data_IF_673224659663
#
_entry.id   IF_673224659663
#
_cell.length_a   1.000
_cell.length_b   1.000
_cell.length_c   1.000
_cell.angle_alpha   90.00
_cell.angle_beta   90.00
_cell.angle_gamma   90.00
#
_symmetry.space_group_name_H-M   'P 1'
#
loop_
_entity.id
_entity.type
_entity.pdbx_description
1 polymer ?
#
# COMPACT_ATOMS: atom_id res chain seq x y z
N UNK A 1 -31.38 -25.71 49.56
CA UNK A 1 -30.23 -25.21 50.19
C UNK A 1 -29.61 -24.12 49.72
N UNK A 2 -29.55 -23.23 50.50
CA UNK A 2 -28.72 -22.49 51.57
C UNK A 2 -27.54 -22.29 50.85
N UNK A 3 -26.81 -21.29 51.32
CA UNK A 3 -26.48 -20.34 51.93
C UNK A 3 -26.00 -18.57 50.86
N UNK A 4 -26.42 -17.81 51.55
CA UNK A 4 -25.80 -16.57 51.39
C UNK A 4 -24.46 -16.18 52.49
N UNK A 5 -23.92 -14.95 52.09
CA UNK A 5 -23.49 -14.29 52.77
C UNK A 5 -22.12 -13.43 51.79
N UNK A 6 -22.17 -12.14 52.02
CA UNK A 6 -21.72 -11.00 52.10
C UNK A 6 -20.23 -11.09 52.85
N UNK A 7 -19.98 -10.01 53.06
CA UNK A 7 -19.72 -8.23 53.37
C UNK A 7 -18.34 -8.00 53.07
N UNK A 8 -18.35 -6.65 52.78
CA UNK A 8 -17.92 -5.72 53.72
C UNK A 8 -16.41 -5.05 53.23
N UNK A 9 -16.42 -3.76 52.67
CA UNK A 9 -15.17 -3.16 52.59
C UNK A 9 -14.23 -2.50 53.58
N UNK A 10 -13.45 -2.20 53.05
CA UNK A 10 -12.03 -1.15 54.11
C UNK A 10 -11.34 -0.18 53.26
N UNK A 11 -11.76 1.19 54.11
CA UNK A 11 -10.99 2.48 53.43
C UNK A 11 -9.82 2.60 54.20
N UNK A 12 -8.58 3.48 53.27
CA UNK A 12 -8.05 4.31 54.22
C UNK A 12 -6.89 4.77 53.04
N UNK A 13 -6.88 6.48 52.52
CA UNK A 13 -6.33 7.40 53.03
C UNK A 13 -4.90 7.55 54.01
N UNK A 14 -3.69 8.20 53.19
CA UNK A 14 -2.89 9.13 53.53
C UNK A 14 -2.40 9.73 52.62
N UNK A 15 -2.48 10.87 52.16
CA UNK A 15 -1.88 12.41 52.99
C UNK A 15 -0.04 12.76 52.82
N UNK A 16 0.03 13.96 52.64
CA UNK A 16 0.65 14.45 52.64
C UNK A 16 2.47 15.01 51.62
N UNK A 17 2.56 16.07 51.43
CA UNK A 17 2.38 17.23 51.53
C UNK A 17 3.17 17.72 50.83
N UNK A 18 3.15 19.17 50.43
CA UNK A 18 3.54 20.39 49.58
C UNK A 18 4.97 21.00 50.61
N UNK A 19 5.66 21.72 50.44
CA UNK A 19 6.09 23.16 50.45
C UNK A 19 7.63 23.22 49.51
N UNK A 20 6.85 25.05 49.18
CA UNK A 20 7.89 26.13 49.00
C UNK A 20 9.27 26.16 48.00
N UNK A 21 9.23 26.96 47.33
CA UNK A 21 9.51 28.32 47.54
C UNK A 21 10.95 29.34 48.18
N UNK A 22 12.07 29.25 47.50
CA UNK A 22 12.73 30.28 47.90
C UNK A 22 13.32 31.64 46.63
N UNK A 23 12.93 32.51 46.94
CA UNK A 23 13.54 33.95 46.00
C UNK A 23 14.87 34.35 46.73
N UNK A 24 15.65 35.11 45.96
CA UNK A 24 16.60 35.42 46.25
C UNK A 24 17.01 36.72 45.43
N UNK A 25 17.30 38.12 45.69
CA UNK A 25 17.16 38.94 45.39
C UNK A 25 18.79 39.65 44.92
N UNK A 26 19.01 40.38 43.91
CA UNK A 26 20.36 41.10 43.69
C UNK A 26 20.77 41.85 44.48
N UNK A 27 22.28 42.11 43.91
CA UNK A 27 22.65 43.76 43.94
C UNK A 27 23.76 44.16 42.92
N UNK A 28 22.74 45.35 42.06
CA UNK A 28 24.13 46.13 40.88
C UNK A 28 25.23 46.26 41.28
N UNK A 29 26.25 46.56 40.80
CA UNK A 29 27.18 47.86 40.27
C UNK A 29 27.66 47.82 38.75
N UNK A 30 28.23 48.39 38.04
CA UNK A 30 27.81 50.09 37.69
C UNK A 30 28.61 50.28 36.07
N UNK A 31 28.47 51.39 35.78
CA UNK A 31 28.49 51.41 34.33
C UNK A 31 29.95 51.67 33.81
N UNK A 32 29.92 51.49 32.55
CA UNK A 32 31.02 52.24 31.69
C UNK A 32 30.53 53.04 30.41
N UNK A 33 29.86 53.87 30.21
CA UNK A 33 30.01 54.41 28.74
C UNK A 33 30.85 54.11 27.57
N UNK A 34 30.70 53.50 26.24
CA UNK A 34 31.44 54.12 24.82
C UNK A 34 30.89 53.93 23.78
N UNK A 35 30.74 54.72 23.34
CA UNK A 35 30.39 55.90 22.00
C UNK A 35 30.82 54.28 20.80
N UNK A 36 29.93 54.66 19.30
CA UNK A 36 30.81 54.34 18.33
C UNK A 36 30.70 53.38 17.55
N UNK A 37 29.49 52.53 16.96
CA UNK A 37 29.73 52.00 15.60
C UNK A 37 28.49 51.53 14.99
N UNK A 38 27.81 51.80 13.72
CA UNK A 38 26.63 51.60 13.28
C UNK A 38 26.84 50.39 12.45
N UNK A 39 26.15 48.86 13.70
CA UNK A 39 26.63 47.97 12.46
C UNK A 39 24.95 47.76 12.30
N UNK A 40 24.72 47.78 10.84
CA UNK A 40 23.82 47.53 9.74
C UNK A 40 23.85 45.98 10.44
N UNK A 41 22.15 45.36 10.22
CA UNK A 41 21.89 44.29 10.62
C UNK A 41 21.72 43.91 9.07
N UNK A 42 22.46 42.92 8.79
CA UNK A 42 22.25 41.64 7.68
C UNK A 42 21.38 41.45 7.99
N UNK A 43 20.42 41.53 7.55
CA UNK A 43 19.45 40.67 6.98
C UNK A 43 19.41 39.53 6.68
N UNK A 44 19.75 38.37 7.25
CA UNK A 44 19.78 36.77 6.18
C UNK A 44 18.69 36.86 5.74
N UNK A 45 18.64 36.95 4.92
CA UNK A 45 17.70 36.38 3.80
C UNK A 45 17.47 34.45 3.94
N UNK A 46 16.85 33.97 4.73
CA UNK A 46 16.47 32.87 5.06
C UNK A 46 15.88 32.34 3.98
N UNK A 47 16.57 31.65 3.30
CA UNK A 47 15.85 30.76 2.02
C UNK A 47 14.80 29.85 2.93
N UNK A 48 13.55 30.67 2.50
CA UNK A 48 12.69 29.93 2.70
C UNK A 48 12.71 28.63 1.79
N UNK A 49 13.22 27.46 2.54
CA UNK A 49 12.92 26.25 1.54
C UNK A 49 11.61 26.05 2.11
N UNK A 50 10.45 26.31 0.64
CA UNK A 50 9.33 25.43 0.47
C UNK A 50 9.59 24.15 0.55
N UNK A 51 9.71 22.81 1.98
CA UNK A 51 9.82 21.79 1.57
C UNK A 51 8.40 21.76 0.80
N UNK A 52 8.75 20.97 -0.35
CA UNK A 52 7.56 20.68 -1.68
C UNK A 52 6.84 19.20 -0.32
N UNK A 53 6.17 19.47 -0.44
CA UNK A 53 4.57 18.85 0.65
C UNK A 53 4.99 17.54 -0.30
N UNK A 54 5.27 16.33 1.01
CA UNK A 54 5.36 14.81 -0.11
C UNK A 54 4.51 14.70 -0.32
N UNK A 55 4.18 13.82 -1.75
CA UNK A 55 3.08 13.70 -2.22
C UNK A 55 2.52 12.14 -2.08
N UNK A 56 1.40 12.00 -2.01
CA UNK A 56 1.18 9.91 -1.89
C UNK A 56 1.21 9.72 -2.96
N UNK A 57 0.83 8.60 -3.15
CA UNK A 57 0.87 7.07 -3.93
C UNK A 57 -0.25 8.06 -5.27
N UNK A 58 -1.37 8.34 -4.93
CA UNK A 58 -2.20 9.27 -5.84
C UNK A 58 -1.71 10.55 -6.61
N UNK A 59 -0.91 10.89 -6.72
CA UNK A 59 0.13 11.87 -7.48
C UNK A 59 0.00 10.53 -8.74
N UNK A 60 -0.40 11.61 -9.84
CA UNK A 60 -0.22 10.67 -11.29
C UNK A 60 1.65 9.51 -11.63
N UNK A 61 2.48 11.01 -10.87
CA UNK A 61 3.70 10.26 -11.09
C UNK A 61 4.20 9.05 -10.71
N UNK A 62 3.78 9.51 -9.26
CA UNK A 62 3.86 7.92 -8.04
C UNK A 62 2.87 6.87 -8.62
N UNK A 63 1.54 7.26 -8.46
CA UNK A 63 1.29 5.72 -9.62
C UNK A 63 1.44 5.27 -10.42
N UNK A 64 2.09 5.91 -11.69
CA UNK A 64 2.98 5.35 -12.75
C UNK A 64 4.19 4.22 -11.99
N UNK A 65 4.94 4.95 -11.12
CA UNK A 65 5.82 4.62 -10.39
C UNK A 65 5.65 3.25 -9.94
N UNK A 66 4.41 3.21 -9.06
CA UNK A 66 3.87 2.18 -8.64
C UNK A 66 3.64 1.11 -9.26
N UNK A 67 2.80 1.45 -10.20
CA UNK A 67 2.07 0.26 -11.58
C UNK A 67 3.70 -0.50 -12.41
N UNK A 68 5.37 0.57 -12.20
CA UNK A 68 6.17 -0.05 -12.71
C UNK A 68 6.29 -1.21 -12.07
N UNK A 69 6.44 -0.52 -10.33
CA UNK A 69 7.03 -1.62 -9.09
C UNK A 69 6.57 -2.73 -9.40
N UNK A 70 4.90 -2.84 -9.35
CA UNK A 70 4.04 -4.19 -9.49
C UNK A 70 4.29 -4.87 -10.83
N UNK A 71 4.49 -4.70 -12.06
CA UNK A 71 4.76 -4.99 -13.11
C UNK A 71 5.88 -5.72 -13.48
N UNK A 72 7.15 -5.04 -12.59
CA UNK A 72 8.32 -5.62 -12.29
C UNK A 72 8.18 -7.10 -11.76
N UNK A 73 7.44 -7.45 -10.62
CA UNK A 73 6.83 -8.32 -9.74
C UNK A 73 5.77 -9.37 -10.16
N UNK A 74 5.11 -8.77 -11.14
CA UNK A 74 3.89 -10.13 -11.82
C UNK A 74 4.76 -10.42 -13.28
N UNK A 75 5.40 -9.13 -14.00
CA UNK A 75 5.45 -9.76 -15.39
C UNK A 75 7.00 -9.40 -15.62
N UNK A 76 7.88 -9.22 -14.80
CA UNK A 76 9.58 -9.00 -15.26
C UNK A 76 9.40 -7.73 -16.00
N UNK A 77 8.96 -6.72 -15.98
CA UNK A 77 8.77 -5.89 -16.83
C UNK A 77 8.75 -4.34 -16.45
N UNK A 78 9.02 -3.18 -16.33
CA UNK A 78 8.63 -2.14 -16.02
C UNK A 78 7.48 -1.88 -17.00
N UNK A 79 7.62 -2.23 -18.04
CA UNK A 79 6.23 -1.88 -19.27
C UNK A 79 4.93 -2.24 -18.94
N UNK A 80 4.24 -2.18 -17.32
CA UNK A 80 3.01 -2.45 -17.29
C UNK A 80 1.81 -2.40 -18.04
N UNK A 81 1.99 -1.16 -18.92
CA UNK A 81 0.91 -1.00 -20.06
C UNK A 81 1.06 -2.36 -21.07
N UNK A 82 1.70 -3.14 -21.36
CA UNK A 82 1.70 -4.60 -22.45
C UNK A 82 1.04 -5.22 -21.44
N UNK A 83 1.26 -5.18 -20.42
CA UNK A 83 -0.53 -6.40 -19.77
C UNK A 83 -1.35 -6.05 -20.24
N UNK A 84 -2.29 -5.48 -20.48
CA UNK A 84 -3.38 -5.28 -21.23
C UNK A 84 -3.72 -6.42 -21.67
N UNK A 85 -2.98 -7.16 -22.67
CA UNK A 85 -3.25 -8.11 -23.56
C UNK A 85 -2.79 -9.07 -22.61
N UNK A 86 -2.17 -9.44 -21.66
CA UNK A 86 -1.87 -10.64 -20.69
C UNK A 86 -3.35 -11.54 -20.45
N UNK A 87 -2.79 -12.67 -20.77
CA UNK A 87 -3.86 -13.94 -20.32
C UNK A 87 -3.36 -15.24 -20.64
N UNK A 88 -3.44 -16.03 -19.23
CA UNK A 88 -2.90 -17.37 -18.87
C UNK A 88 -3.64 -17.96 -18.33
N UNK A 89 -3.79 -19.16 -18.11
CA UNK A 89 -3.74 -20.20 -16.88
C UNK A 89 -2.32 -20.67 -16.47
N UNK A 90 -1.99 -19.93 -15.44
CA UNK A 90 -1.08 -20.11 -14.79
C UNK A 90 -0.96 -21.78 -13.56
N UNK A 91 -2.26 -22.48 -13.41
CA UNK A 91 -1.90 -23.42 -12.60
C UNK A 91 -1.75 -23.63 -11.00
N UNK A 92 -2.55 -21.95 -10.84
CA UNK A 92 -2.04 -21.67 -9.57
C UNK A 92 -3.68 -22.17 -8.95
N UNK A 93 -4.56 -22.56 -9.71
CA UNK A 93 -6.06 -22.77 -9.24
C UNK A 93 -7.41 -21.53 -9.28
N UNK A 94 -6.60 -20.66 -9.66
CA UNK A 94 -7.56 -19.46 -10.27
C UNK A 94 -8.18 -18.81 -11.63
N UNK A 95 -7.67 -20.18 -12.26
CA UNK A 95 -8.35 -20.04 -13.93
C UNK A 95 -7.50 -19.68 -14.62
N UNK A 96 -8.08 -18.79 -15.23
CA UNK A 96 -7.49 -17.62 -16.22
C UNK A 96 -7.04 -16.51 -15.38
N UNK A 97 -5.80 -15.63 -15.75
CA UNK A 97 -4.98 -14.61 -14.83
C UNK A 97 -4.86 -13.77 -15.97
N UNK A 98 -5.27 -12.55 -15.94
CA UNK A 98 -5.24 -12.15 -16.96
C UNK A 98 -4.93 -10.15 -16.73
N UNK A 99 -4.74 -9.47 -17.58
CA UNK A 99 -4.65 -7.87 -17.59
C UNK A 99 -3.50 -7.60 -16.58
N UNK A 100 -3.39 -6.13 -16.03
CA UNK A 100 -2.64 -5.58 -15.57
C UNK A 100 -2.10 -5.65 -14.12
N UNK A 101 -3.08 -6.31 -13.54
CA UNK A 101 -2.50 -7.03 -12.37
C UNK A 101 -3.54 -7.99 -11.62
N UNK A 102 -3.38 -8.91 -12.67
CA UNK A 102 -3.92 -10.41 -13.07
C UNK A 102 -5.43 -10.38 -12.44
N UNK A 103 -6.28 -10.06 -12.86
CA UNK A 103 -7.60 -10.44 -13.22
C UNK A 103 -8.27 -12.25 -13.53
N UNK A 104 -8.86 -12.28 -12.26
CA UNK A 104 -9.41 -14.21 -12.59
C UNK A 104 -10.11 -14.58 -12.70
N UNK A 105 -10.45 -15.44 -13.61
CA UNK A 105 -12.02 -16.22 -13.86
C UNK A 105 -12.19 -16.64 -12.84
N UNK A 106 -11.67 -17.28 -11.87
CA UNK A 106 -12.01 -17.75 -10.94
C UNK A 106 -12.03 -17.04 -9.33
N UNK A 107 -11.84 -15.82 -9.21
CA UNK A 107 -12.38 -14.88 -8.32
C UNK A 107 -13.18 -13.91 -8.19
N UNK A 108 -13.57 -13.81 -9.48
CA UNK A 108 -14.75 -12.69 -9.41
C UNK A 108 -14.36 -11.17 -9.97
N UNK A 109 -13.65 -10.69 -10.01
CA UNK A 109 -13.13 -9.84 -10.33
C UNK A 109 -12.91 -9.62 -12.59
N UNK A 110 -12.44 -10.31 -12.42
CA UNK A 110 -12.30 -10.67 -14.18
C UNK A 110 -14.06 -10.87 -14.55
N UNK A 111 -15.14 -11.19 -14.16
CA UNK A 111 -16.21 -11.39 -14.29
C UNK A 111 -16.81 -9.56 -14.48
N UNK A 112 -16.17 -9.33 -13.06
CA UNK A 112 -16.89 -7.78 -12.70
C UNK A 112 -16.10 -6.68 -13.94
N UNK A 113 -14.88 -7.22 -14.27
CA UNK A 113 -14.08 -6.36 -14.99
C UNK A 113 -15.22 -6.44 -16.74
N UNK A 114 -15.01 -7.70 -17.03
CA UNK A 114 -15.91 -7.89 -18.27
C UNK A 114 -17.27 -7.47 -18.89
N UNK A 115 -17.81 -7.09 -17.01
CA UNK A 115 -19.67 -6.37 -17.05
C UNK A 115 -19.06 -4.93 -17.31
N UNK A 116 -18.19 -4.44 -16.46
CA UNK A 116 -18.19 -3.03 -16.63
C UNK A 116 -17.43 -2.76 -17.90
N UNK A 117 -16.54 -3.50 -18.61
CA UNK A 117 -16.17 -3.25 -19.72
C UNK A 117 -17.73 -3.10 -20.82
N UNK A 118 -18.99 -3.96 -20.67
CA UNK A 118 -19.97 -4.40 -21.36
C UNK A 118 -20.57 -3.36 -20.93
N UNK A 119 -20.81 -2.07 -19.67
CA UNK A 119 -21.44 -0.92 -19.50
C UNK A 119 -20.94 0.33 -20.05
N UNK A 120 -19.77 0.18 -20.22
CA UNK A 120 -18.86 1.19 -21.11
C UNK A 120 -19.22 1.28 -22.72
N UNK A 121 -19.34 -0.34 -23.25
CA UNK A 121 -19.28 -0.40 -24.56
C UNK A 121 -19.88 -1.82 -24.61
N UNK A 122 -21.18 -1.58 -25.19
CA UNK A 122 -21.90 -2.25 -25.36
C UNK A 122 -22.23 -3.07 -26.72
N UNK A 123 -22.01 -4.69 -26.82
CA UNK A 123 -21.68 -5.42 -27.83
C UNK A 123 -19.98 -5.88 -27.59
N UNK A 124 -19.20 -4.98 -27.15
CA UNK A 124 -17.85 -5.43 -27.19
C UNK A 124 -17.47 -6.75 -27.01
N UNK A 125 -16.45 -6.96 -28.08
CA UNK A 125 -16.05 -8.78 -28.15
C UNK A 125 -16.15 -9.47 -26.98
N UNK A 126 -15.94 -9.18 -26.12
CA UNK A 126 -16.14 -10.05 -24.41
C UNK A 126 -17.42 -10.40 -24.24
N UNK A 127 -18.51 -9.46 -24.44
CA UNK A 127 -19.82 -9.51 -23.73
C UNK A 127 -19.98 -10.77 -23.84
N UNK A 128 -20.03 -11.52 -24.85
CA UNK A 128 -20.66 -12.75 -25.37
C UNK A 128 -20.17 -13.71 -24.09
N UNK A 129 -18.48 -13.68 -23.68
CA UNK A 129 -18.56 -14.53 -22.73
C UNK A 129 -19.00 -14.60 -21.30
N UNK A 130 -19.59 -13.36 -20.77
CA UNK A 130 -20.58 -13.12 -19.80
C UNK A 130 -20.92 -14.33 -19.16
N UNK A 131 -21.90 -14.97 -19.75
CA UNK A 131 -22.85 -16.29 -18.89
C UNK A 131 -21.51 -17.29 -18.86
N UNK A 132 -20.57 -17.70 -19.44
CA UNK A 132 -19.14 -18.12 -18.92
C UNK A 132 -18.29 -18.39 -18.11
N UNK A 133 -18.26 -17.08 -17.76
CA UNK A 133 -17.63 -16.02 -16.67
C UNK A 133 -18.12 -16.48 -15.58
N UNK A 134 -19.81 -15.99 -15.84
CA UNK A 134 -20.60 -16.35 -14.56
C UNK A 134 -20.35 -17.85 -14.15
N UNK A 135 -20.36 -18.79 -14.83
CA UNK A 135 -20.66 -20.25 -14.63
C UNK A 135 -19.11 -21.05 -13.60
N UNK A 136 -18.26 -20.09 -14.28
CA UNK A 136 -16.74 -20.49 -14.02
C UNK A 136 -16.00 -20.02 -12.59
N UNK A 137 -16.96 -18.76 -12.29
CA UNK A 137 -16.25 -17.99 -11.15
C UNK A 137 -16.60 -19.17 -9.46
N UNK A 138 -15.56 -19.29 -9.35
CA UNK A 138 -15.05 -19.88 -7.80
C UNK A 138 -14.52 -21.33 -8.41
N UNK A 139 -13.56 -21.54 -9.57
CA UNK A 139 -13.58 -22.77 -9.78
C UNK A 139 -11.81 -22.11 -10.43
N UNK A 140 -11.20 -23.02 -11.37
CA UNK A 140 -9.95 -23.35 -12.26
C UNK A 140 -10.80 -23.14 -13.74
N UNK A 141 -11.95 -23.92 -13.99
CA UNK A 141 -12.97 -23.93 -15.13
C UNK A 141 -12.33 -22.96 -16.17
N UNK A 142 -12.13 -23.67 -17.58
CA UNK A 142 -12.17 -23.17 -18.67
C UNK A 142 -13.63 -23.13 -19.38
N UNK A 143 -14.31 -23.93 -19.32
CA UNK A 143 -15.58 -24.49 -20.37
C UNK A 143 -16.46 -22.97 -20.68
N UNK A 144 -16.42 -23.16 -21.63
CA UNK A 144 -17.00 -21.75 -22.52
C UNK A 144 -16.42 -20.79 -22.71
N UNK A 145 -14.95 -20.99 -22.40
CA UNK A 145 -13.92 -19.65 -22.68
C UNK A 145 -12.98 -20.17 -23.76
N UNK A 146 -11.73 -20.94 -23.39
CA UNK A 146 -10.73 -21.55 -24.14
C UNK A 146 -10.36 -21.01 -24.81
N UNK A 147 -9.72 -20.67 -26.32
CA UNK A 147 -8.31 -20.10 -27.05
C UNK A 147 -9.42 -18.79 -27.71
N UNK A 148 -10.77 -19.13 -27.82
CA UNK A 148 -11.11 -17.68 -28.29
C UNK A 148 -11.62 -16.96 -27.72
N UNK A 149 -11.62 -16.98 -26.08
CA UNK A 149 -11.40 -16.05 -25.24
C UNK A 149 -10.34 -15.44 -24.92
N UNK A 150 -9.47 -16.57 -24.76
CA UNK A 150 -7.71 -15.78 -25.22
C UNK A 150 -7.47 -14.82 -26.26
N UNK A 151 -7.63 -14.95 -27.46
CA UNK A 151 -7.81 -14.69 -28.67
C UNK A 151 -8.76 -13.21 -28.70
N UNK A 152 -9.91 -13.05 -28.05
CA UNK A 152 -10.59 -11.97 -28.32
C UNK A 152 -10.39 -11.22 -27.11
N UNK A 153 -9.62 -11.59 -25.65
CA UNK A 153 -9.09 -10.50 -24.76
C UNK A 153 -7.87 -10.09 -25.18
N UNK A 154 -7.01 -10.57 -26.06
CA UNK A 154 -6.19 -9.89 -26.65
C UNK A 154 -6.27 -8.65 -27.58
N UNK A 155 -7.45 -9.07 -28.22
CA UNK A 155 -8.48 -8.21 -29.42
C UNK A 155 -9.10 -7.09 -28.03
N UNK A 156 -9.33 -7.55 -27.59
CA UNK A 156 -10.44 -6.43 -26.84
C UNK A 156 -9.03 -5.14 -26.09
N UNK A 157 -7.92 -5.90 -25.80
CA UNK A 157 -6.75 -4.94 -25.44
C UNK A 157 -6.15 -3.85 -25.78
N UNK A 158 -6.81 -4.04 -27.29
CA UNK A 158 -6.35 -2.93 -28.31
C UNK A 158 -7.51 -1.88 -28.24
N UNK A 159 -8.49 -1.76 -27.88
CA UNK A 159 -9.61 -0.78 -27.44
C UNK A 159 -8.89 -0.46 -25.92
N UNK A 160 -9.19 1.10 -26.20
CA UNK A 160 -8.97 2.22 -25.23
C UNK A 160 -10.02 1.89 -24.08
N UNK A 161 -11.39 1.34 -24.79
CA UNK A 161 -12.18 1.42 -23.48
C UNK A 161 -11.94 0.04 -22.45
N UNK A 162 -11.32 -0.63 -23.14
CA UNK A 162 -11.14 -1.80 -22.41
C UNK A 162 -9.80 -1.85 -21.12
N UNK A 163 -9.19 -0.82 -22.05
CA UNK A 163 -7.59 -0.82 -20.95
C UNK A 163 -8.39 0.68 -20.09
N UNK A 164 -9.46 1.51 -20.24
CA UNK A 164 -10.09 2.20 -19.56
C UNK A 164 -10.65 1.36 -18.37
N UNK A 165 -11.40 0.30 -18.34
CA UNK A 165 -12.39 -0.44 -17.63
C UNK A 165 -11.40 -1.12 -16.86
N UNK A 166 -10.21 -2.03 -17.32
CA UNK A 166 -8.73 -2.36 -16.69
C UNK A 166 -8.66 -1.35 -15.43
N UNK A 167 -8.37 -0.67 -16.03
CA UNK A 167 -7.85 0.79 -15.23
C UNK A 167 -8.73 1.22 -13.80
N UNK A 168 -9.65 1.21 -14.29
CA UNK A 168 -11.15 1.60 -13.22
C UNK A 168 -11.18 0.37 -11.96
N UNK A 169 -11.09 -0.77 -12.87
CA UNK A 169 -11.22 -1.92 -11.67
C UNK A 169 -10.14 -2.12 -10.99
N UNK A 170 -8.85 -2.05 -11.37
CA UNK A 170 -7.95 -1.59 -10.38
C UNK A 170 -8.11 -0.79 -9.31
N UNK A 171 -8.49 0.68 -10.00
CA UNK A 171 -8.57 1.73 -9.05
C UNK A 171 -9.60 1.33 -7.94
N UNK A 172 -10.59 1.00 -8.10
CA UNK A 172 -12.02 0.71 -7.62
C UNK A 172 -11.54 -0.43 -6.91
N UNK A 173 -10.98 -1.82 -6.76
CA UNK A 173 -11.13 -2.53 -5.72
C UNK A 173 -9.72 -2.49 -5.48
N UNK A 174 -8.40 -2.30 -5.77
CA UNK A 174 -7.05 -1.91 -5.46
C UNK A 174 -6.45 -0.88 -4.83
N UNK A 175 -6.43 0.04 -5.87
CA UNK A 175 -5.40 1.21 -5.53
C UNK A 175 -6.01 2.11 -4.32
N UNK A 176 -7.33 2.80 -5.10
CA UNK A 176 -8.06 3.38 -4.15
C UNK A 176 -8.33 2.44 -2.30
N UNK A 177 -8.54 1.87 -2.36
CA UNK A 177 -8.78 1.06 -1.05
C UNK A 177 -7.88 0.97 -0.16
N UNK A 178 -6.18 0.42 -0.75
CA UNK A 178 -5.04 0.64 -0.19
C UNK A 178 -4.66 1.77 0.25
N UNK A 179 -4.31 2.75 -0.82
CA UNK A 179 -4.01 4.42 -0.60
C UNK A 179 -5.00 4.95 0.33
N UNK A 180 -6.22 4.64 0.13
CA UNK A 180 -7.09 5.17 1.40
C UNK A 180 -6.59 4.82 2.98
N UNK A 181 -6.55 3.59 2.91
CA UNK A 181 -6.48 2.62 4.02
C UNK A 181 -5.14 3.59 4.96
N UNK A 182 -4.14 3.02 3.97
CA UNK A 182 -2.11 3.89 4.26
C UNK A 182 -2.40 4.89 4.62
N UNK A 183 -3.39 5.86 3.86
CA UNK A 183 -3.14 7.19 4.74
C UNK A 183 -3.61 7.76 5.81
N UNK A 184 -5.06 6.93 6.32
CA UNK A 184 -6.02 6.18 7.25
C UNK A 184 -4.69 6.07 8.24
N UNK A 185 -3.80 5.40 8.24
CA UNK A 185 -2.54 5.18 8.97
C UNK A 185 -1.79 5.70 9.08
N UNK A 186 -1.52 7.22 8.76
CA UNK A 186 -0.57 7.98 8.22
C UNK A 186 0.73 7.68 7.80
N UNK A 187 0.79 6.89 6.54
CA UNK A 187 1.65 6.44 6.14
C UNK A 187 2.20 7.39 4.89
N UNK A 188 2.83 7.24 4.69
CA UNK A 188 3.55 7.85 3.48
C UNK A 188 3.81 7.36 2.05
N UNK A 189 4.30 7.67 0.85
CA UNK A 189 3.91 6.82 -0.15
C UNK A 189 4.96 5.26 -0.74
N UNK A 190 6.02 5.43 -0.21
CA UNK A 190 6.31 4.26 0.33
C UNK A 190 5.51 2.86 1.43
N UNK A 191 4.69 3.58 2.24
CA UNK A 191 3.47 2.26 3.44
C UNK A 191 2.30 2.76 2.39
N UNK A 192 1.96 3.36 1.38
CA UNK A 192 1.14 3.23 0.49
C UNK A 192 1.36 2.19 -0.63
N UNK A 193 2.36 2.34 -1.50
CA UNK A 193 3.04 1.42 -2.05
C UNK A 193 3.03 -0.39 -1.02
N UNK A 194 3.08 -0.16 -0.20
CA UNK A 194 3.86 -1.49 0.51
C UNK A 194 1.95 -1.80 0.43
N UNK A 195 0.91 -1.68 0.89
CA UNK A 195 -0.52 -1.53 1.21
C UNK A 195 -0.88 -1.90 -0.38
N UNK A 196 -0.45 -1.37 -1.49
CA UNK A 196 -1.52 -1.28 -3.29
C UNK A 196 -0.62 -2.81 -3.28
N UNK A 197 0.43 -3.04 -3.21
CA UNK A 197 1.13 -4.40 -3.64
C UNK A 197 0.71 -5.54 -2.90
N UNK A 198 0.49 -5.29 -1.60
CA UNK A 198 -0.53 -6.73 -0.90
C UNK A 198 -1.34 -6.70 -0.91
N UNK A 199 -2.51 -5.40 -1.44
CA UNK A 199 -3.54 -6.10 -2.02
C UNK A 199 -3.96 -6.68 -3.22
N UNK A 200 -2.58 -6.06 -4.07
CA UNK A 200 -3.08 -6.72 -5.34
C UNK A 200 -2.33 -8.65 -4.91
N UNK A 201 -1.94 -8.85 -4.45
CA UNK A 201 -1.49 -10.23 -4.50
C UNK A 201 -2.04 -10.80 -3.53
N UNK A 202 -2.73 -10.39 -2.35
CA UNK A 202 -3.56 -10.82 -1.80
C UNK A 202 -4.97 -10.87 -1.28
N UNK A 203 -5.67 -9.84 -1.64
CA UNK A 203 -6.93 -9.64 -2.45
C UNK A 203 -7.23 -8.36 -1.26
N UNK A 204 -8.59 -7.72 -1.28
CA UNK A 204 -9.39 -7.47 -0.46
C UNK A 204 -9.77 -8.33 0.77
N UNK A 205 -10.25 -8.21 2.05
CA UNK A 205 -10.63 -9.06 3.15
C UNK A 205 -10.25 -8.77 4.13
N UNK A 206 -10.62 -10.12 5.23
CA UNK A 206 -10.10 -10.00 6.34
C UNK A 206 -10.13 -11.28 6.96
N UNK A 207 -10.14 -12.05 6.18
CA UNK A 207 -9.84 -13.54 6.43
C UNK A 207 -7.79 -13.23 6.29
N UNK A 208 -7.27 -14.23 7.35
CA UNK A 208 -5.81 -14.25 8.08
C UNK A 208 -4.90 -13.61 7.10
N UNK A 209 -5.08 -14.38 5.67
CA UNK A 209 -4.26 -14.41 4.52
C UNK A 209 -4.73 -13.13 3.69
N UNK A 210 -6.01 -12.80 3.35
CA UNK A 210 -6.19 -11.26 2.79
C UNK A 210 -5.45 -10.04 3.25
N UNK A 211 -5.02 -8.75 2.29
CA UNK A 211 -4.67 -7.33 2.80
C UNK A 211 -5.03 -6.74 4.62
N UNK A 212 -6.55 -7.33 4.86
CA UNK A 212 -7.09 -6.57 5.86
C UNK A 212 -6.76 -7.35 7.05
N UNK A 213 -6.16 -9.16 6.85
CA UNK A 213 -5.78 -9.87 7.82
C UNK A 213 -4.43 -9.67 7.95
N UNK A 214 -3.51 -9.34 7.37
CA UNK A 214 -2.06 -9.15 7.21
C UNK A 214 -1.95 -7.39 8.08
N UNK A 215 -3.12 -6.71 7.59
CA UNK A 215 -2.73 -5.26 8.21
C UNK A 215 -3.10 -5.81 10.05
N UNK A 216 -4.13 -6.74 10.30
CA UNK A 216 -4.30 -6.33 11.29
C UNK A 216 -3.20 -7.44 12.13
N UNK A 217 -2.19 -8.33 11.82
CA UNK A 217 -1.48 -8.78 11.95
C UNK A 217 -0.21 -8.52 11.99
N UNK A 218 -0.16 -7.08 11.65
CA UNK A 218 1.05 -5.73 11.79
C UNK A 218 0.68 -5.04 13.31
N UNK A 219 -0.93 -4.31 13.20
CA UNK A 219 -1.17 -4.16 14.23
C UNK A 219 -0.92 -4.44 15.66
N UNK A 220 -1.30 -6.07 15.85
CA UNK A 220 -0.67 -6.40 17.26
C UNK A 220 0.94 -6.18 17.50
N UNK A 221 1.87 -6.45 16.44
CA UNK A 221 3.17 -6.20 16.42
C UNK A 221 3.53 -4.57 16.75
N UNK A 222 3.33 -3.73 16.02
CA UNK A 222 3.39 -2.12 15.82
C UNK A 222 2.24 -1.17 16.00
N UNK A 223 2.54 -0.17 16.27
CA UNK A 223 1.16 0.93 16.39
C UNK A 223 1.42 1.38 14.80
N UNK A 224 0.39 1.85 14.32
CA UNK A 224 0.31 2.74 12.97
C UNK A 224 0.84 4.22 13.65
N UNK A 225 1.40 4.96 12.49
CA UNK A 225 1.76 6.38 12.38
C UNK A 225 0.79 7.21 13.48
N UNK A 226 -0.91 7.04 12.73
CA UNK A 226 -1.86 7.50 12.91
C UNK A 226 -2.15 7.57 14.56
N UNK A 227 -1.69 5.94 15.06
CA UNK A 227 -1.83 5.90 16.48
C UNK A 227 -0.34 6.22 17.55
N UNK A 228 0.24 7.08 16.98
CA UNK A 228 1.46 7.64 17.49
C UNK A 228 3.29 6.50 17.46
N UNK A 229 3.00 5.66 16.15
CA UNK A 229 4.09 5.19 15.96
C UNK A 229 4.85 4.99 15.75
N UNK A 230 6.20 4.67 15.12
CA UNK A 230 6.95 4.87 14.53
C UNK A 230 6.79 4.52 12.88
N UNK A 231 6.77 4.75 11.79
CA UNK A 231 6.74 4.31 11.03
C UNK A 231 7.46 3.62 10.04
N UNK A 232 8.75 3.35 10.31
CA UNK A 232 9.89 2.44 9.66
C UNK A 232 9.32 1.08 10.78
N UNK A 233 8.83 0.98 12.02
CA UNK A 233 8.75 -0.16 13.29
C UNK A 233 7.22 -0.82 12.61
N UNK A 234 6.60 0.39 11.79
CA UNK A 234 5.22 -0.16 11.71
C UNK A 234 5.52 -0.81 10.29
N UNK A 235 6.08 -0.50 9.18
CA UNK A 235 6.50 -1.13 7.74
C UNK A 235 6.94 -2.58 7.55
N UNK A 236 8.17 -2.30 8.89
CA UNK A 236 8.81 -4.02 8.99
C UNK A 236 7.79 -4.42 9.65
N UNK A 237 7.23 -4.56 10.67
CA UNK A 237 6.09 -5.33 11.08
C UNK A 237 5.18 -5.76 9.79
N UNK A 238 4.31 -4.65 9.50
CA UNK A 238 3.64 -5.13 8.04
C UNK A 238 4.38 -6.20 7.06
N UNK A 239 5.22 -6.18 6.63
CA UNK A 239 6.10 -6.34 5.29
C UNK A 239 6.84 -8.17 6.43
N UNK A 240 6.80 -7.97 7.49
CA UNK A 240 6.98 -9.41 8.21
C UNK A 240 5.88 -10.23 8.10
N UNK A 241 4.72 -9.72 8.59
CA UNK A 241 3.22 -10.45 8.86
C UNK A 241 3.01 -10.66 7.08
N UNK A 242 3.26 -9.72 6.46
CA UNK A 242 2.66 -10.37 4.75
C UNK A 242 3.55 -11.42 4.15
N UNK A 243 5.22 -11.64 4.35
CA UNK A 243 6.28 -12.47 3.83
C UNK A 243 5.56 -13.79 4.97
N UNK A 244 5.04 -14.13 6.07
CA UNK A 244 4.47 -15.31 6.34
C UNK A 244 3.22 -15.59 5.72
N UNK A 245 2.19 -14.98 5.23
CA UNK A 245 1.30 -15.28 4.06
C UNK A 245 1.79 -15.79 3.03
N UNK A 246 2.83 -15.11 2.31
CA UNK A 246 3.18 -15.66 0.72
C UNK A 246 4.15 -16.72 1.13
N UNK A 247 4.51 -17.05 2.17
CA UNK A 247 5.16 -18.20 2.15
C UNK A 247 4.48 -19.84 2.33
N UNK A 248 2.87 -19.39 2.70
CA UNK A 248 2.15 -20.40 2.96
C UNK A 248 1.69 -21.08 1.43
N UNK A 249 1.31 -19.98 0.62
CA UNK A 249 1.09 -20.37 -0.88
C UNK A 249 2.37 -20.55 -1.74
N UNK A 250 2.73 -21.79 -2.46
CA UNK A 250 3.74 -22.23 -3.21
C UNK A 250 4.18 -21.59 -4.29
N UNK A 251 3.12 -20.92 -4.91
CA UNK A 251 2.92 -20.07 -6.23
C UNK A 251 4.06 -18.86 -5.76
N UNK A 252 3.91 -18.22 -4.39
CA UNK A 252 4.36 -16.96 -3.83
C UNK A 252 4.95 -17.16 -2.90
N UNK A 253 6.21 -18.18 -2.82
CA UNK A 253 6.82 -18.31 -1.76
C UNK A 253 8.37 -17.45 -2.18
N UNK A 254 8.37 -17.15 -3.33
CA UNK A 254 9.39 -16.42 -3.91
C UNK A 254 9.11 -14.99 -2.95
N UNK A 255 9.73 -14.41 -2.04
CA UNK A 255 9.66 -12.91 -1.07
C UNK A 255 10.25 -12.05 -1.83
N UNK A 256 11.07 -11.72 -3.21
CA UNK A 256 12.20 -11.08 -3.22
C UNK A 256 11.50 -9.13 -3.99
N UNK A 257 9.78 -9.44 -4.26
CA UNK A 257 9.38 -8.65 -3.98
C UNK A 257 9.34 -7.68 -2.71
N UNK A 258 9.38 -8.18 -1.62
CA UNK A 258 9.38 -7.57 -0.34
C UNK A 258 11.08 -7.23 -0.05
N UNK A 259 11.57 -8.43 0.42
CA UNK A 259 13.34 -8.25 0.64
C UNK A 259 14.23 -7.30 -0.12
N UNK A 260 14.20 -7.68 -1.77
CA UNK A 260 15.49 -7.07 -2.54
C UNK A 260 14.82 -5.83 -3.22
N UNK A 261 13.01 -5.28 -2.31
CA UNK A 261 12.45 -3.86 -3.25
C UNK A 261 12.13 -3.11 -2.13
N UNK A 262 10.63 -3.55 -1.48
CA UNK A 262 10.34 -2.89 -0.30
C UNK A 262 10.97 -2.66 0.85
N UNK A 263 11.90 -3.81 1.42
CA UNK A 263 12.85 -3.54 2.01
C UNK A 263 13.98 -3.13 1.77
N UNK A 264 14.79 -2.86 0.65
CA UNK A 264 15.51 -1.95 0.13
C UNK A 264 15.18 -0.70 0.37
N UNK A 265 14.06 -0.10 -0.09
CA UNK A 265 13.33 1.12 0.19
C UNK A 265 12.93 1.69 1.37
N UNK A 266 12.68 1.03 2.50
CA UNK A 266 12.39 1.04 3.87
C UNK A 266 14.11 1.65 4.61
N UNK A 267 14.82 0.04 4.54
CA UNK A 267 16.15 0.58 4.89
C UNK A 267 16.91 1.81 4.34
N UNK A 268 16.39 2.21 2.89
CA UNK A 268 16.98 3.46 2.43
C UNK A 268 16.69 4.77 2.97
N UNK A 269 15.65 4.30 4.21
CA UNK A 269 14.56 5.74 4.62
C UNK A 269 13.76 6.55 2.97
N UNK A 270 13.54 6.12 2.41
CA UNK A 270 13.25 6.15 0.80
C UNK A 270 11.65 6.32 1.32
N UNK A 271 10.72 7.37 2.48
CA UNK A 271 9.24 6.68 3.09
C UNK A 271 8.53 7.47 1.80
N UNK A 272 8.81 8.70 0.93
CA UNK A 272 7.92 9.05 -0.51
C UNK A 272 8.49 8.68 -1.36
N UNK A 273 8.94 7.37 -1.62
CA UNK A 273 9.53 6.76 -3.03
C UNK A 273 9.85 7.07 -3.86
N UNK A 274 10.64 8.05 -3.67
CA UNK A 274 11.75 9.38 -4.43
C UNK A 274 12.52 8.52 -5.48
N UNK A 275 12.37 9.10 -6.88
CA UNK A 275 13.33 8.09 -7.94
C UNK A 275 14.76 9.08 -7.55
N UNK A 276 16.14 8.29 -7.70
CA UNK A 276 16.51 7.05 -8.50
C UNK A 276 15.84 5.84 -7.24
N UNK A 277 15.06 5.08 -8.22
CA UNK A 277 14.65 3.67 -7.00
C UNK A 277 15.69 2.77 -8.11
N UNK A 278 16.27 1.66 -6.98
CA UNK A 278 16.87 0.90 -7.74
C UNK A 278 16.09 -0.33 -6.95
N UNK A 279 16.20 -1.87 -7.02
CA UNK A 279 15.67 -2.67 -6.81
C UNK A 279 16.19 -4.40 -7.56
N UNK A 280 15.58 -5.39 -7.02
CA UNK A 280 15.77 -6.99 -7.30
C UNK A 280 14.59 -7.19 -7.58
N UNK A 281 13.78 -7.95 -8.30
CA UNK A 281 12.60 -9.04 -8.14
C UNK A 281 12.93 -9.84 -8.95
N UNK A 282 12.84 -11.48 -8.42
CA UNK A 282 13.70 -12.93 -8.93
C UNK A 282 15.10 -13.06 -9.28
N UNK A 283 15.54 -12.08 -8.83
CA UNK A 283 17.20 -11.68 -8.94
C UNK A 283 17.38 -10.51 -10.21
N UNK A 284 16.47 -10.14 -11.23
CA UNK A 284 16.98 -9.27 -12.11
C UNK A 284 16.92 -7.72 -11.51
N UNK A 285 17.83 -6.88 -12.15
CA UNK A 285 18.10 -5.79 -11.75
C UNK A 285 17.23 -4.54 -12.34
N UNK A 286 15.96 -3.85 -11.50
CA UNK A 286 15.51 -2.94 -12.00
C UNK A 286 15.48 -1.66 -11.24
N UNK A 287 15.18 -0.26 -12.22
CA UNK A 287 15.92 0.94 -11.66
C UNK A 287 14.93 1.86 -12.49
N UNK A 288 14.21 3.08 -11.92
CA UNK A 288 13.78 4.12 -12.08
C UNK A 288 14.73 5.66 -11.52
N UNK A 289 14.71 5.97 -12.47
CA UNK A 289 15.66 7.59 -12.66
C UNK A 289 14.82 8.66 -12.23
N UNK A 290 13.80 8.40 -12.73
CA UNK A 290 12.71 9.89 -12.46
C UNK A 290 11.40 10.02 -12.73
#
# INVERSE_FOLDING_TARGET
MHLSKHRTARTARTTRAALALLVGALPLTLAAAGTGHAATPAAAAGASTVAVAAVGLDDPAKKEIAMELVSSAENSSLDWKAQYKYIEDIGDGRGYTAGIIGFCSGTGDMLELVQHYTDLKSGNVLAKYLPALKKVNGSDSHSGLGSAFVNDWRTAAKDTVFQQAQNDERDRVYFNPSVKQAKADGLRALGQFVYYDAIVMHGPGTSSDSFGGIRAAAMKKAKTPAQGGDEATYLNAFLDARKVIMKQEEAHADTSRVDTEQRVFLNAKNFDLNPPLKWKVYGDPYQINA
#
